data_IF_803885270259
#
_entry.id   IF_803885270259
#
_cell.length_a   1.000
_cell.length_b   1.000
_cell.length_c   1.000
_cell.angle_alpha   90.00
_cell.angle_beta   90.00
_cell.angle_gamma   90.00
#
_symmetry.space_group_name_H-M   'P 1'
#
loop_
_entity.id
_entity.type
_entity.pdbx_description
1 polymer ?
#
# COMPACT_ATOMS: atom_id res chain seq x y z
N UNK A 1 -26.89 -16.64 9.98
CA UNK A 1 -26.69 -15.00 10.82
C UNK A 1 -24.82 -15.86 11.22
N UNK A 2 -23.93 -14.95 10.35
CA UNK A 2 -22.77 -14.96 9.98
C UNK A 2 -21.96 -13.66 9.81
N UNK A 3 -22.84 -12.68 9.95
CA UNK A 3 -21.98 -11.23 9.71
C UNK A 3 -21.68 -10.98 10.57
N UNK A 4 -21.31 -11.13 11.84
CA UNK A 4 -20.61 -10.45 13.11
C UNK A 4 -19.22 -10.35 12.96
N UNK A 5 -18.60 -11.75 12.13
CA UNK A 5 -17.03 -12.22 12.18
C UNK A 5 -15.66 -11.40 11.45
N UNK A 6 -17.05 -11.15 10.35
CA UNK A 6 -15.49 -10.33 9.29
C UNK A 6 -15.43 -8.89 9.82
N UNK A 7 -16.36 -7.65 10.04
CA UNK A 7 -16.13 -6.78 10.38
C UNK A 7 -14.71 -6.44 11.73
N UNK A 8 -15.10 -7.56 12.20
CA UNK A 8 -13.97 -7.34 13.33
C UNK A 8 -12.42 -7.63 12.97
N UNK A 9 -12.30 -8.47 12.31
CA UNK A 9 -11.15 -8.68 11.48
C UNK A 9 -10.35 -7.35 10.83
N UNK A 10 -11.71 -6.65 9.85
CA UNK A 10 -10.98 -5.49 9.24
C UNK A 10 -10.81 -4.60 10.00
N UNK A 11 -11.23 -4.44 11.40
CA UNK A 11 -11.17 -3.33 12.25
C UNK A 11 -9.87 -3.27 13.17
N UNK A 12 -9.40 -5.05 13.13
CA UNK A 12 -8.20 -5.10 13.96
C UNK A 12 -7.13 -4.69 13.19
N UNK A 13 -7.35 -4.94 11.40
CA UNK A 13 -6.01 -4.75 10.56
C UNK A 13 -5.78 -3.09 10.54
N UNK A 14 -7.04 -2.20 10.73
CA UNK A 14 -6.72 -0.74 10.52
C UNK A 14 -6.21 -0.58 11.75
N UNK A 15 -6.66 -0.96 12.80
CA UNK A 15 -5.57 -0.58 14.08
C UNK A 15 -4.51 -0.67 13.91
N UNK A 16 -3.97 -1.85 14.11
CA UNK A 16 -2.56 -2.36 13.85
C UNK A 16 -2.01 -1.38 12.25
N UNK A 17 -2.48 -1.19 11.57
CA UNK A 17 -2.13 -0.24 10.11
C UNK A 17 -1.83 1.35 10.77
N UNK A 18 -2.64 1.68 11.49
CA UNK A 18 -2.81 3.12 12.19
C UNK A 18 -1.77 2.86 13.47
N UNK A 19 -1.83 2.03 13.99
CA UNK A 19 -0.38 2.13 15.33
C UNK A 19 1.06 2.24 14.44
N UNK A 20 1.15 1.04 13.17
CA UNK A 20 2.49 1.03 12.63
C UNK A 20 3.14 2.86 12.31
N UNK A 21 1.75 3.35 11.26
CA UNK A 21 2.13 4.15 11.03
C UNK A 21 2.28 5.71 11.65
N UNK A 22 1.54 5.35 12.91
CA UNK A 22 1.63 6.92 13.78
C UNK A 22 3.46 6.14 14.49
N UNK A 23 3.65 4.82 14.65
CA UNK A 23 5.28 4.64 15.05
C UNK A 23 6.16 5.13 14.02
N UNK A 24 5.96 4.46 12.52
CA UNK A 24 6.83 4.88 11.59
C UNK A 24 6.42 6.48 11.68
N UNK A 25 6.17 7.63 11.52
CA UNK A 25 5.39 9.35 11.83
C UNK A 25 6.30 9.62 13.12
N UNK A 26 6.09 9.00 14.62
CA UNK A 26 7.00 9.24 14.86
C UNK A 26 9.04 9.21 15.56
N UNK A 27 8.85 8.11 14.13
CA UNK A 27 10.33 7.67 13.89
C UNK A 27 11.03 9.19 12.65
N UNK A 28 10.29 8.85 11.86
CA UNK A 28 10.61 10.43 10.71
C UNK A 28 11.15 11.44 10.96
N UNK A 29 11.55 11.46 12.30
CA UNK A 29 12.51 12.87 12.76
C UNK A 29 14.11 12.45 13.89
N UNK A 30 14.17 11.21 13.45
CA UNK A 30 15.80 10.71 14.11
C UNK A 30 16.40 9.98 13.67
N UNK A 31 16.51 9.99 11.89
CA UNK A 31 17.86 9.37 11.22
C UNK A 31 18.89 8.54 11.98
N UNK A 32 19.36 9.04 13.42
CA UNK A 32 20.31 8.74 14.41
C UNK A 32 19.56 7.89 15.35
N UNK A 33 18.11 6.93 15.20
CA UNK A 33 17.68 6.00 16.27
C UNK A 33 17.25 4.51 15.30
N UNK A 34 17.60 5.10 14.34
CA UNK A 34 17.48 3.54 13.55
C UNK A 34 18.50 2.91 13.64
N UNK A 35 18.05 1.15 14.17
CA UNK A 35 18.91 0.65 14.21
C UNK A 35 19.72 -0.19 12.64
N UNK A 36 21.46 -0.70 12.50
CA UNK A 36 21.63 -1.03 11.52
C UNK A 36 20.68 -1.73 10.41
N UNK A 37 19.83 -2.47 10.90
CA UNK A 37 19.25 -3.20 10.29
C UNK A 37 18.29 -2.42 9.13
N UNK A 38 17.45 -1.54 10.03
CA UNK A 38 16.82 -0.47 9.43
C UNK A 38 16.93 0.43 8.92
N UNK A 39 18.59 0.45 8.67
CA UNK A 39 19.64 1.76 7.55
C UNK A 39 19.30 0.92 6.43
N UNK A 40 19.40 -0.43 6.35
CA UNK A 40 19.81 -1.46 5.15
C UNK A 40 18.67 -1.25 4.36
N UNK A 41 17.30 -0.52 4.24
CA UNK A 41 16.79 -0.90 2.93
C UNK A 41 17.34 -1.01 1.47
N UNK A 42 16.73 -2.16 1.08
CA UNK A 42 17.58 -2.46 -0.37
C UNK A 42 16.42 -1.38 -1.04
N UNK A 43 17.26 -0.45 -2.15
CA UNK A 43 16.22 0.21 -3.17
C UNK A 43 15.04 -0.44 -3.63
N UNK A 44 13.79 0.21 -3.78
CA UNK A 44 13.05 -0.52 -4.32
C UNK A 44 13.51 -0.59 -5.52
N UNK A 45 13.18 -1.73 -6.80
CA UNK A 45 13.47 -1.72 -7.66
C UNK A 45 12.50 -3.02 -8.43
N UNK A 46 11.97 -2.16 -9.38
CA UNK A 46 10.59 -2.74 -10.33
C UNK A 46 10.87 -3.54 -11.32
N UNK A 47 10.83 -4.66 -11.71
CA UNK A 47 11.48 -5.67 -12.10
C UNK A 47 10.38 -5.31 -13.49
N UNK A 48 10.56 -5.55 -14.86
CA UNK A 48 9.52 -5.21 -16.18
C UNK A 48 8.84 -6.11 -15.97
N UNK A 49 8.65 -7.54 -15.69
CA UNK A 49 7.33 -8.06 -15.30
C UNK A 49 6.63 -8.29 -14.78
N UNK A 50 6.77 -7.23 -13.25
CA UNK A 50 5.77 -6.88 -12.54
C UNK A 50 5.33 -5.80 -13.02
N UNK A 51 5.69 -4.78 -13.50
CA UNK A 51 5.32 -3.57 -14.43
C UNK A 51 3.89 -3.89 -15.28
N UNK A 52 4.31 -5.10 -16.46
CA UNK A 52 3.32 -5.60 -16.78
C UNK A 52 1.66 -5.87 -16.16
N UNK A 53 2.16 -6.78 -14.91
CA UNK A 53 0.98 -7.11 -13.85
C UNK A 53 0.16 -5.78 -13.68
N UNK A 54 1.23 -4.64 -13.24
CA UNK A 54 0.25 -3.74 -12.42
C UNK A 54 -0.50 -3.21 -13.46
N UNK A 55 -0.08 -2.90 -14.86
CA UNK A 55 -0.70 -1.95 -15.81
C UNK A 55 -1.75 -2.96 -15.64
N UNK A 56 -2.10 -4.44 -15.61
CA UNK A 56 -2.72 -4.83 -15.83
C UNK A 56 -3.95 -4.82 -14.47
N UNK A 57 -3.64 -5.02 -13.14
CA UNK A 57 -3.99 -4.61 -12.48
C UNK A 57 -4.89 -3.20 -12.46
N UNK A 58 -4.49 -2.38 -12.95
CA UNK A 58 -4.48 -1.12 -13.37
C UNK A 58 -5.44 -0.58 -13.85
N UNK A 59 -6.35 -1.36 -14.73
CA UNK A 59 -6.89 -1.64 -15.96
C UNK A 59 -8.48 -2.14 -15.14
N UNK A 60 -7.90 -3.14 -14.18
CA UNK A 60 -9.61 -3.68 -13.51
C UNK A 60 -9.96 -2.95 -12.59
N UNK A 61 -8.83 -1.64 -11.67
CA UNK A 61 -9.03 -1.12 -10.81
C UNK A 61 -9.91 0.10 -11.21
N UNK A 62 -9.60 0.49 -12.68
CA UNK A 62 -10.30 1.20 -13.54
C UNK A 62 -12.04 1.10 -13.73
N UNK A 63 -11.74 -0.55 -14.39
CA UNK A 63 -13.48 -1.05 -13.99
C UNK A 63 -13.84 -0.94 -12.86
N UNK A 64 -13.53 -1.10 -11.72
CA UNK A 64 -14.50 -0.89 -10.64
C UNK A 64 -14.68 0.54 -10.18
N UNK A 65 -13.64 1.24 -10.02
CA UNK A 65 -14.03 3.16 -9.49
C UNK A 65 -14.79 3.72 -10.91
N UNK A 66 -14.65 3.15 -12.31
CA UNK A 66 -16.10 3.28 -12.98
C UNK A 66 -17.03 3.23 -12.99
N UNK A 67 -17.26 1.76 -12.76
CA UNK A 67 -18.86 1.04 -12.96
C UNK A 67 -18.92 0.72 -11.42
N UNK A 68 -18.79 0.93 -10.14
CA UNK A 68 -18.84 0.45 -9.27
C UNK A 68 -18.89 1.76 -8.44
N UNK A 69 -18.58 3.26 -8.22
CA UNK A 69 -17.77 3.80 -7.81
C UNK A 69 -17.17 4.01 -6.77
N UNK A 70 -16.50 2.74 -6.62
CA UNK A 70 -15.56 2.74 -5.72
C UNK A 70 -14.52 3.18 -5.52
N UNK A 71 -14.45 4.65 -4.53
CA UNK A 71 -13.27 5.51 -4.29
C UNK A 71 -12.25 5.26 -3.83
N UNK A 72 -12.39 4.32 -2.83
CA UNK A 72 -11.32 3.29 -2.07
C UNK A 72 -10.35 3.44 -2.81
N UNK A 73 -10.52 2.35 -3.99
CA UNK A 73 -9.49 2.23 -5.42
C UNK A 73 -8.81 3.20 -5.70
N UNK A 74 -8.75 4.59 -5.55
CA UNK A 74 -8.23 5.68 -6.55
C UNK A 74 -6.95 6.10 -5.47
N UNK A 75 -6.50 5.41 -4.29
CA UNK A 75 -5.21 5.19 -3.51
C UNK A 75 -4.17 4.37 -4.35
N UNK A 76 -4.59 3.22 -4.02
CA UNK A 76 -4.54 2.14 -5.24
C UNK A 76 -4.40 2.33 -6.42
N UNK A 77 -5.12 3.05 -7.49
CA UNK A 77 -4.36 4.00 -8.66
C UNK A 77 -3.50 4.29 -8.42
N UNK A 78 -3.29 5.03 -7.71
CA UNK A 78 -2.00 6.18 -7.44
C UNK A 78 -0.79 5.03 -7.21
N UNK A 79 -1.14 3.96 -6.26
CA UNK A 79 0.95 3.58 -6.06
C UNK A 79 0.55 2.84 -7.00
N UNK A 80 -0.11 2.04 -7.77
CA UNK A 80 0.05 1.54 -9.26
C UNK A 80 0.67 2.54 -10.35
N UNK A 81 0.12 3.60 -10.72
CA UNK A 81 1.21 3.97 -11.42
C UNK A 81 2.06 4.76 -10.75
N UNK A 82 2.48 5.03 -9.73
CA UNK A 82 3.79 5.16 -8.75
C UNK A 82 4.69 4.28 -9.42
N UNK A 83 4.26 2.87 -9.33
CA UNK A 83 5.12 1.44 -9.47
C UNK A 83 5.57 1.06 -10.68
N UNK A 84 4.49 1.20 -11.58
CA UNK A 84 4.63 1.08 -13.29
C UNK A 84 5.59 2.34 -13.92
N UNK A 85 5.54 3.31 -13.12
CA UNK A 85 6.50 4.83 -13.92
C UNK A 85 8.03 4.69 -13.20
N UNK A 86 8.11 3.85 -12.32
CA UNK A 86 9.14 3.52 -10.98
C UNK A 86 10.92 3.46 -11.75
N UNK A 87 11.00 4.65 -12.56
CA UNK A 87 12.56 4.40 -12.79
C UNK A 87 13.75 4.64 -11.41
N UNK A 88 14.40 3.69 -11.52
CA UNK A 88 15.63 3.82 -10.58
C UNK A 88 16.37 5.23 -10.56
#
# INVERSE_FOLDING_TARGET
>A
MLTYKNNSINHEREQQYNKRKILFDLNERNVEKLSDWERQSTPLIVSNQFREQFKIFRNYFQLGITELNDKDLEQEMKILNKLIDYEN
#
